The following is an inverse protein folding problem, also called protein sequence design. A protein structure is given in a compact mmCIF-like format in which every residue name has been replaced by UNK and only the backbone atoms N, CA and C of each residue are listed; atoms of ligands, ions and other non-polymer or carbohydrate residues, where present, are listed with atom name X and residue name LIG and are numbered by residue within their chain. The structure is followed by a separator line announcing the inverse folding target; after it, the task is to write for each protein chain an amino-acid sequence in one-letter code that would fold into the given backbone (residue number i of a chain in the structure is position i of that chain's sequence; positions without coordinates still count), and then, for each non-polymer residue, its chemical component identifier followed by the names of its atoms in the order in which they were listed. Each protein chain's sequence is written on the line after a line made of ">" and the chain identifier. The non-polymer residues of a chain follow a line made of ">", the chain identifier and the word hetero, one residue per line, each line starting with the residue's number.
data_IF_122291790623
#
_entry.id   IF_122291790623
#
_cell.length_a   1.000
_cell.length_b   1.000
_cell.length_c   1.000
_cell.angle_alpha   90.00
_cell.angle_beta   90.00
_cell.angle_gamma   90.00
#
_symmetry.space_group_name_H-M   'P 1'
#
loop_
_entity.id
_entity.type
_entity.pdbx_description
1 polymer ?
#
# COMPACT_ATOMS: atom_id res chain seq x y z
N UNK A 1 14.12 7.14 -3.97
CA UNK A 1 13.43 8.06 -4.76
C UNK A 1 11.83 7.76 -4.48
N UNK A 2 11.42 9.07 -4.66
CA UNK A 2 9.90 9.00 -4.71
C UNK A 2 9.33 9.26 -5.85
N UNK A 3 8.09 8.78 -6.35
CA UNK A 3 7.47 9.05 -7.62
C UNK A 3 6.72 10.35 -7.53
N UNK A 4 6.66 11.23 -8.33
CA UNK A 4 5.66 12.54 -8.36
C UNK A 4 6.44 12.91 -7.26
N UNK A 5 5.62 13.90 -6.82
CA UNK A 5 5.87 14.75 -5.18
C UNK A 5 5.48 14.15 -3.90
N UNK A 6 5.75 12.80 -3.71
CA UNK A 6 5.21 12.10 -2.87
C UNK A 6 3.92 12.08 -2.35
N UNK A 7 2.96 13.34 -2.88
CA UNK A 7 1.34 13.04 -1.85
C UNK A 7 0.21 12.27 -2.40
N UNK A 8 0.34 11.60 -3.49
CA UNK A 8 -0.42 9.98 -3.69
C UNK A 8 -0.56 9.38 -2.58
N UNK A 9 -2.01 9.23 -1.99
CA UNK A 9 -2.75 8.86 -1.01
C UNK A 9 -3.26 7.23 -1.55
N UNK A 10 -2.78 6.62 -0.22
CA UNK A 10 -3.32 4.99 -0.24
C UNK A 10 -3.87 4.57 0.66
N UNK A 11 -5.10 3.84 0.91
CA UNK A 11 -5.44 2.84 2.01
C UNK A 11 -4.44 1.71 2.20
N UNK A 12 -3.67 2.07 3.30
CA UNK A 12 -2.74 0.47 3.47
C UNK A 12 -3.39 -0.44 4.32
N UNK A 13 -3.46 -1.67 4.80
CA UNK A 13 -4.14 -2.74 5.36
C UNK A 13 -3.00 -3.68 5.87
N UNK A 14 -2.86 -3.94 7.11
CA UNK A 14 -1.58 -4.80 7.27
C UNK A 14 -2.12 -6.46 7.13
N UNK A 15 -1.33 -7.26 6.67
CA UNK A 15 -1.77 -8.57 6.08
C UNK A 15 -2.45 -9.29 7.15
N UNK A 16 -2.11 -9.58 8.08
CA UNK A 16 -2.99 -10.28 9.37
C UNK A 16 -4.59 -9.73 9.37
N UNK A 17 -4.93 -8.41 9.18
CA UNK A 17 -6.38 -7.85 9.22
C UNK A 17 -6.92 -8.07 8.09
N UNK A 18 -6.12 -8.85 7.08
CA UNK A 18 -6.48 -8.84 6.21
C UNK A 18 -7.13 -10.62 5.96
N UNK A 19 -5.87 -11.04 7.08
CA UNK A 19 -6.28 -12.85 6.83
C UNK A 19 -7.90 -12.95 8.02
N UNK A 20 -7.84 -11.71 8.68
CA UNK A 20 -8.66 -12.24 9.89
C UNK A 20 -9.87 -11.67 9.46
N UNK A 21 -10.06 -10.95 8.21
CA UNK A 21 -11.85 -10.72 7.38
C UNK A 21 -11.79 -11.76 6.59
N UNK A 22 -10.89 -12.56 6.09
CA UNK A 22 -10.49 -13.81 5.44
C UNK A 22 -11.62 -14.87 6.03
N UNK A 23 -10.60 -15.06 7.22
CA UNK A 23 -11.43 -16.21 8.12
C UNK A 23 -12.48 -15.98 8.96
N UNK A 24 -12.98 -14.48 8.78
CA UNK A 24 -14.55 -13.97 9.12
C UNK A 24 -15.61 -14.25 7.97
N UNK A 25 -15.23 -14.54 7.06
CA UNK A 25 -16.06 -14.56 5.86
C UNK A 25 -16.07 -16.22 5.45
N UNK A 26 -15.34 -16.83 6.04
CA UNK A 26 -15.41 -18.46 6.20
C UNK A 26 -16.56 -18.65 7.50
N UNK A 27 -15.84 -18.29 8.52
CA UNK A 27 -17.04 -18.37 9.53
C UNK A 27 -18.43 -17.89 9.02
N UNK A 28 -18.71 -17.27 8.72
CA UNK A 28 -19.90 -16.41 8.52
C UNK A 28 -20.39 -16.08 7.21
N UNK A 29 -20.66 -17.66 6.28
CA UNK A 29 -21.01 -16.95 5.18
C UNK A 29 -21.77 -17.13 4.74
N UNK A 30 -22.07 -15.74 3.68
CA UNK A 30 -23.90 -15.09 3.32
C UNK A 30 -24.28 -15.92 2.14
N UNK A 31 -25.13 -15.86 2.00
CA UNK A 31 -26.02 -16.40 1.04
C UNK A 31 -25.67 -15.45 -0.29
N UNK A 32 -25.70 -16.19 -1.59
CA UNK A 32 -25.05 -15.64 -2.99
C UNK A 32 -24.10 -14.77 -2.88
N UNK A 33 -24.10 -13.76 -3.93
CA UNK A 33 -22.69 -13.02 -3.88
C UNK A 33 -22.61 -11.97 -2.54
N UNK A 34 -21.29 -11.64 -1.96
CA UNK A 34 -20.87 -10.37 -1.18
C UNK A 34 -19.63 -10.03 -1.53
N UNK A 35 -19.44 -8.56 -1.48
CA UNK A 35 -17.96 -8.02 -1.74
C UNK A 35 -17.80 -7.60 -0.54
N UNK A 36 -16.94 -7.54 -0.06
CA UNK A 36 -16.52 -6.64 0.83
C UNK A 36 -15.04 -5.70 0.82
N UNK A 37 -15.23 -4.70 1.34
CA UNK A 37 -13.84 -3.64 1.46
C UNK A 37 -12.52 -3.62 2.07
N UNK A 38 -11.64 -4.35 1.88
CA UNK A 38 -10.38 -5.15 2.96
C UNK A 38 -9.67 -3.34 3.41
N UNK A 39 -10.10 -2.57 4.25
CA UNK A 39 -9.68 -1.39 4.29
C UNK A 39 -9.41 -0.69 5.86
N UNK A 40 -8.34 0.11 6.03
CA UNK A 40 -8.17 0.51 7.03
C UNK A 40 -9.32 1.81 7.54
N UNK A 41 -9.84 2.31 6.40
CA UNK A 41 -10.46 3.35 6.59
C UNK A 41 -9.76 4.83 6.58
N UNK A 42 -8.45 4.80 6.48
CA UNK A 42 -7.68 5.95 6.72
C UNK A 42 -6.47 5.71 5.61
N UNK A 43 -6.42 6.73 4.60
CA UNK A 43 -5.36 6.83 3.53
C UNK A 43 -4.10 7.43 3.94
N UNK A 44 -2.66 7.42 3.73
CA UNK A 44 -1.19 8.19 3.81
C UNK A 44 -0.80 8.13 2.70
N UNK A 45 0.01 9.30 2.48
CA UNK A 45 0.52 9.65 1.55
C UNK A 45 2.14 9.11 1.39
N UNK A 46 2.80 8.62 0.21
CA UNK A 46 3.91 7.82 0.29
C UNK A 46 5.29 9.06 1.13
N UNK A 47 4.89 10.32 1.37
CA UNK A 47 5.59 11.21 2.29
C UNK A 47 5.41 10.73 3.55
N UNK A 48 4.36 10.80 4.01
CA UNK A 48 4.13 10.18 5.50
C UNK A 48 4.46 8.91 5.64
N UNK A 49 4.22 8.15 4.71
CA UNK A 49 5.12 6.84 5.22
C UNK A 49 6.60 6.98 4.95
N UNK A 50 6.84 7.94 4.05
CA UNK A 50 8.77 7.67 4.06
C UNK A 50 9.05 8.12 5.42
N UNK A 51 8.67 9.84 5.79
CA UNK A 51 8.75 9.88 6.97
C UNK A 51 8.81 8.57 8.42
N UNK A 52 7.64 8.19 8.60
CA UNK A 52 7.19 7.14 9.47
C UNK A 52 8.26 5.89 9.59
N UNK A 53 8.89 5.72 7.87
CA UNK A 53 9.85 4.52 7.84
C UNK A 53 11.16 5.34 8.48
N UNK A 54 11.53 6.31 8.17
CA UNK A 54 13.01 7.19 8.35
C UNK A 54 12.62 7.10 9.68
N UNK A 55 11.75 7.93 10.86
CA UNK A 55 11.79 7.61 12.17
C UNK A 55 12.02 6.19 12.73
N UNK A 56 11.28 5.15 12.37
CA UNK A 56 11.75 3.84 12.97
C UNK A 56 12.74 3.07 12.61
N UNK A 57 13.35 3.65 11.25
CA UNK A 57 15.08 3.50 11.28
C UNK A 57 15.73 3.86 11.94
N UNK A 58 15.23 5.13 12.39
CA UNK A 58 16.60 5.99 13.39
C UNK A 58 17.47 6.57 12.18
N UNK A 59 16.66 6.77 11.29
CA UNK A 59 17.63 7.47 9.85
C UNK A 59 16.28 8.85 9.83
N UNK A 60 17.48 10.07 8.85
CA UNK A 60 16.88 11.05 8.49
C UNK A 60 17.77 11.45 7.22
N UNK A 61 16.80 10.57 6.11
CA UNK A 61 17.56 10.23 4.83
C UNK A 61 16.36 11.30 4.24
N UNK A 62 16.67 12.46 3.24
CA UNK A 62 16.05 13.11 2.66
C UNK A 62 15.83 12.16 1.01
N UNK A 63 14.20 12.71 1.24
CA UNK A 63 13.78 12.26 -0.14
C UNK A 63 13.98 12.78 -1.49
N UNK A 64 14.40 11.98 -2.09
CA UNK A 64 14.76 12.44 -3.44
C UNK A 64 13.21 12.10 -4.56
N UNK A 65 13.06 13.46 -5.02
CA UNK A 65 11.76 13.29 -6.25
C UNK A 65 11.65 12.99 -7.26
N UNK A 66 11.24 12.13 -7.86
CA UNK A 66 11.31 11.78 -9.55
C UNK A 66 10.11 12.04 -10.62
N UNK A 67 10.09 12.38 -11.81
CA UNK A 67 8.92 12.29 -12.50
C UNK A 67 7.74 10.99 -12.14
N UNK A 68 6.60 11.31 -12.62
CA UNK A 68 6.06 10.12 -12.46
C UNK A 68 6.15 8.59 -13.21
N UNK A 69 7.25 9.50 -14.86
CA UNK A 69 7.10 8.86 -15.59
C UNK A 69 8.47 7.61 -15.62
N UNK A 70 9.44 8.33 -14.59
CA UNK A 70 10.20 7.82 -14.97
C UNK A 70 10.82 6.58 -14.40
N UNK A 71 9.88 5.53 -13.71
CA UNK A 71 10.34 4.21 -14.23
C UNK A 71 10.06 3.18 -15.21
N UNK A 72 8.56 3.72 -15.56
CA UNK A 72 8.21 3.41 -16.96
C UNK A 72 8.81 3.61 -18.30
N UNK A 73 9.52 4.66 -17.88
CA UNK A 73 10.36 5.68 -19.49
C UNK A 73 11.32 4.46 -19.88
N UNK A 74 12.18 3.45 -18.99
CA UNK A 74 12.60 2.66 -19.07
C UNK A 74 12.04 1.70 -20.26
N UNK A 75 11.53 1.23 -20.38
CA UNK A 75 9.79 0.50 -21.16
C UNK A 75 8.96 1.11 -22.32
N UNK A 76 9.59 1.71 -23.67
CA UNK A 76 9.07 2.60 -24.21
C UNK A 76 8.14 1.37 -24.73
N UNK A 77 8.49 0.16 -24.78
CA UNK A 77 7.48 -0.47 -25.67
C UNK A 77 5.86 -0.82 -24.86
N UNK A 78 5.67 -0.13 -23.69
CA UNK A 78 4.65 -0.26 -23.28
C UNK A 78 3.59 0.64 -23.63
N UNK A 79 4.16 1.72 -24.46
CA UNK A 79 3.63 2.58 -24.85
C UNK A 79 3.17 2.46 -26.54
N UNK A 80 3.72 1.75 -27.12
CA UNK A 80 3.36 1.20 -28.12
C UNK A 80 2.00 0.32 -28.55
N UNK A 81 1.75 0.16 -29.96
CA UNK A 81 0.18 -0.52 -30.20
C UNK A 81 -1.29 0.22 -29.81
N UNK A 82 -1.87 -0.91 -30.19
CA UNK A 82 -3.45 -0.64 -29.90
C UNK A 82 -3.47 -0.38 -28.29
N UNK A 83 -2.63 -1.20 -27.77
CA UNK A 83 -3.14 -0.87 -25.94
C UNK A 83 -2.00 -0.32 -25.44
N UNK A 84 -1.25 0.42 -26.02
CA UNK A 84 0.11 1.05 -24.90
C UNK A 84 -0.69 2.06 -24.45
N UNK A 85 0.30 2.10 -23.37
CA UNK A 85 -0.12 2.81 -21.64
C UNK A 85 0.34 4.59 -22.12
N UNK A 86 -0.92 5.28 -21.83
CA UNK A 86 -1.21 6.44 -22.23
C UNK A 86 -0.26 7.44 -21.05
N UNK A 87 0.34 8.79 -21.50
CA UNK A 87 0.90 8.99 -20.07
C UNK A 87 0.61 9.54 -19.22
N UNK A 88 -1.01 10.12 -19.88
CA UNK A 88 -1.95 10.94 -18.92
C UNK A 88 -2.49 9.73 -18.00
N UNK A 89 -2.80 8.64 -18.30
CA UNK A 89 -2.96 8.04 -17.35
C UNK A 89 -2.29 7.19 -16.22
N UNK A 90 -1.35 7.16 -16.83
CA UNK A 90 -0.14 7.13 -15.60
C UNK A 90 0.23 7.56 -14.79
N UNK A 91 0.36 9.31 -15.02
CA UNK A 91 0.48 10.66 -14.24
C UNK A 91 -1.09 10.45 -13.69
N UNK A 92 -2.06 10.11 -14.02
CA UNK A 92 -3.20 10.25 -12.88
C UNK A 92 -3.40 8.61 -12.19
N UNK A 93 -2.41 7.67 -12.31
CA UNK A 93 -2.62 6.83 -11.29
C UNK A 93 -1.83 6.83 -10.24
N UNK A 94 -0.39 7.34 -10.89
CA UNK A 94 0.66 8.02 -9.72
C UNK A 94 0.19 8.50 -8.47
N UNK A 95 -0.35 9.67 -9.17
CA UNK A 95 -0.82 10.63 -8.29
C UNK A 95 -2.43 10.59 -7.91
N UNK A 96 -2.63 9.28 -7.93
CA UNK A 96 -4.19 8.97 -7.45
C UNK A 96 -4.33 8.98 -6.09
N UNK A 97 -5.35 9.81 -5.25
CA UNK A 97 -5.77 9.32 -3.90
C UNK A 97 -6.85 7.94 -3.56
N UNK A 98 -6.89 7.23 -3.32
CA UNK A 98 -8.06 6.30 -2.33
C UNK A 98 -7.70 6.11 -1.48
N UNK A 99 -9.37 6.17 -0.60
CA UNK A 99 -9.59 5.49 0.34
C UNK A 99 -10.76 4.12 0.14
N UNK A 100 -10.77 3.25 0.82
CA UNK A 100 -12.15 2.30 0.94
C UNK A 100 -12.95 2.83 2.26
N UNK A 101 -13.87 2.38 2.04
CA UNK A 101 -15.06 2.20 3.35
C UNK A 101 -15.22 1.16 3.66
N UNK A 102 -14.96 0.93 4.91
CA UNK A 102 -15.16 -0.60 5.85
C UNK A 102 -16.19 -1.18 6.53
N UNK A 103 -16.85 -0.18 6.15
CA UNK A 103 -18.57 -0.07 6.89
C UNK A 103 -18.82 -1.12 6.63
N UNK A 104 -19.60 -2.07 5.52
CA UNK A 104 -20.06 -3.18 4.89
C UNK A 104 -19.28 -4.47 6.04
N UNK A 105 -17.74 -4.35 5.73
CA UNK A 105 -17.61 -5.08 6.59
C UNK A 105 -17.26 -5.82 8.00
N UNK A 106 -17.16 -4.46 8.28
CA UNK A 106 -18.17 -4.17 9.85
C UNK A 106 -19.47 -4.84 10.17
N UNK A 107 -20.03 -4.05 9.66
CA UNK A 107 -21.35 -4.83 9.91
C UNK A 107 -21.67 -6.17 10.01
N UNK A 108 -21.17 -6.57 8.38
CA UNK A 108 -21.74 -8.35 7.98
C UNK A 108 -21.17 -9.29 8.72
N UNK A 109 -19.57 -8.86 8.77
CA UNK A 109 -18.43 -9.63 9.37
C UNK A 109 -18.30 -9.62 11.22
N UNK A 110 -18.72 -8.38 11.52
CA UNK A 110 -18.37 -7.75 12.71
C UNK A 110 -16.45 -7.83 12.50
N UNK A 111 -15.94 -7.04 11.58
CA UNK A 111 -14.53 -7.31 11.87
C UNK A 111 -13.95 -5.89 11.15
N UNK A 112 -13.09 -5.29 12.30
CA UNK A 112 -12.22 -4.01 12.01
C UNK A 112 -11.09 -4.46 11.87
N UNK A 113 -10.07 -3.04 11.45
CA UNK A 113 -8.39 -3.41 11.24
C UNK A 113 -7.79 -3.07 12.99
N UNK A 114 -6.81 -3.97 13.25
CA UNK A 114 -6.30 -3.47 14.34
C UNK A 114 -5.55 -3.02 14.44
N UNK A 115 -4.12 -3.07 12.90
CA UNK A 115 -2.61 -3.23 13.05
C UNK A 115 -2.72 -1.77 12.38
N UNK A 116 -2.53 -0.29 12.96
CA UNK A 116 -2.23 1.15 12.51
C UNK A 116 -1.03 0.91 11.74
N UNK A 117 -0.71 1.93 11.25
CA UNK A 117 0.19 2.17 10.24
C UNK A 117 1.83 1.94 10.57
N UNK A 118 1.77 3.07 11.58
CA UNK A 118 3.07 2.54 13.02
C UNK A 118 3.68 1.26 13.11
N UNK A 119 2.81 0.91 13.59
CA UNK A 119 2.64 -0.82 14.14
C UNK A 119 3.20 -1.41 13.11
N UNK A 120 2.22 -1.66 11.73
CA UNK A 120 2.51 -2.65 10.79
C UNK A 120 3.78 -2.08 10.42
N UNK A 121 4.12 -0.51 10.02
CA UNK A 121 5.67 -0.54 9.20
C UNK A 121 6.76 -0.83 10.07
N UNK A 122 6.67 -1.21 11.56
CA UNK A 122 7.52 -1.38 12.51
C UNK A 122 7.83 -2.79 12.62
N UNK A 123 6.71 -3.75 11.86
CA UNK A 123 6.77 -5.24 11.81
C UNK A 123 7.58 -5.04 10.39
N UNK A 124 7.46 -4.46 9.55
CA UNK A 124 8.22 -4.66 8.18
C UNK A 124 9.51 -4.23 8.28
N UNK A 125 9.68 -3.43 8.89
CA UNK A 125 11.32 -2.96 9.06
C UNK A 125 12.13 -4.25 9.79
N UNK A 126 11.43 -3.97 10.81
CA UNK A 126 12.08 -5.34 11.59
C UNK A 126 12.79 -6.76 10.43
N UNK A 127 11.45 -7.30 9.99
CA UNK A 127 11.20 -8.15 9.24
C UNK A 127 12.57 -8.44 8.03
N UNK A 128 12.48 -6.72 7.70
CA UNK A 128 13.38 -6.37 6.46
C UNK A 128 14.86 -6.41 7.38
N UNK A 129 15.13 -6.13 8.23
CA UNK A 129 16.37 -5.95 8.97
C UNK A 129 17.00 -7.49 9.12
N UNK A 130 15.74 -8.13 9.66
CA UNK A 130 16.41 -9.50 9.99
C UNK A 130 17.15 -10.18 8.25
N UNK A 131 16.31 -10.22 7.65
CA UNK A 131 16.43 -10.70 5.92
C UNK A 131 17.61 -10.11 5.65
N UNK A 132 18.43 -8.88 5.88
CA UNK A 132 19.51 -8.28 5.49
C UNK A 132 20.69 -8.86 6.30
N UNK A 133 20.76 -9.17 7.20
CA UNK A 133 21.45 -8.96 8.40
C UNK A 133 21.96 -10.69 8.46
N UNK A 134 20.53 -11.60 7.63
CA UNK A 134 20.62 -13.10 7.29
C UNK A 134 21.73 -13.41 5.74
N UNK A 135 21.07 -12.14 4.86
CA UNK A 135 22.27 -12.09 3.53
C UNK A 135 23.57 -11.78 3.63
N UNK A 136 23.99 -10.69 4.29
CA UNK A 136 25.16 -10.71 4.81
C UNK A 136 26.01 -11.78 5.24
N UNK A 137 25.48 -12.83 6.07
CA UNK A 137 26.25 -14.27 6.25
C UNK A 137 26.91 -14.73 5.48
N UNK A 138 25.96 -14.63 3.99
CA UNK A 138 26.20 -16.17 2.86
C UNK A 138 27.55 -15.43 2.50
#
# INVERSE_FOLDING_TARGET
>A
ELHSDGNQRRDYIYVDDLIALALRVVERPQKGFDAVNVSSNQSYSVRELYAIANKLMGKNIEAKYCPSSHYWAKYPELYGGAYGIKPEILDHEVNKFSQCDNTHAREAYGWEPKVDIETGLSRVVEAETKMLAEKDKR
#
